data_IF_577129443084
#
_entry.id   IF_577129443084
#
_cell.length_a   1.000
_cell.length_b   1.000
_cell.length_c   1.000
_cell.angle_alpha   90.00
_cell.angle_beta   90.00
_cell.angle_gamma   90.00
#
_symmetry.space_group_name_H-M   'P 1'
#
loop_
_entity.id
_entity.type
_entity.pdbx_description
1 polymer ?
#
# COMPACT_ATOMS: atom_id res chain seq x y z
N UNK A 1 -50.57 -30.45 -20.45
CA UNK A 1 -49.75 -30.45 -21.83
C UNK A 1 -49.04 -28.81 -22.19
N UNK A 2 -47.85 -28.91 -21.96
CA UNK A 2 -46.91 -29.28 -22.89
C UNK A 2 -46.59 -28.30 -23.84
N UNK A 3 -45.83 -27.63 -23.85
CA UNK A 3 -44.09 -27.50 -23.84
C UNK A 3 -43.49 -25.95 -23.96
N UNK A 4 -42.61 -25.78 -23.66
CA UNK A 4 -41.66 -24.15 -24.38
C UNK A 4 -40.74 -25.33 -25.22
N UNK A 5 -40.65 -24.84 -26.76
CA UNK A 5 -39.03 -24.36 -26.54
C UNK A 5 -38.84 -23.33 -26.85
N UNK A 6 -37.63 -22.65 -26.52
CA UNK A 6 -36.59 -21.50 -27.38
C UNK A 6 -36.43 -21.82 -28.53
N UNK A 7 -35.55 -20.97 -29.55
CA UNK A 7 -34.54 -20.64 -29.16
C UNK A 7 -33.99 -19.71 -29.96
N UNK A 8 -33.24 -18.25 -29.52
CA UNK A 8 -32.47 -17.53 -30.35
C UNK A 8 -31.54 -16.85 -29.45
N UNK A 9 -30.39 -16.52 -30.23
CA UNK A 9 -29.20 -17.25 -30.69
C UNK A 9 -27.79 -17.67 -30.55
N UNK A 10 -27.05 -18.86 -31.68
CA UNK A 10 -25.98 -18.89 -31.54
C UNK A 10 -25.69 -17.98 -32.18
N UNK A 11 -24.45 -17.09 -31.22
CA UNK A 11 -23.09 -16.27 -32.06
C UNK A 11 -21.96 -17.40 -32.93
N UNK A 12 -21.55 -17.48 -33.88
CA UNK A 12 -20.36 -18.00 -34.72
C UNK A 12 -19.34 -17.62 -34.09
N UNK A 13 -18.36 -18.45 -34.02
CA UNK A 13 -16.80 -18.25 -33.68
C UNK A 13 -16.51 -17.42 -35.02
N UNK A 14 -15.96 -16.75 -35.36
CA UNK A 14 -15.01 -15.83 -36.22
C UNK A 14 -13.74 -15.71 -35.62
N UNK A 15 -12.64 -16.21 -36.24
CA UNK A 15 -11.21 -16.63 -36.88
C UNK A 15 -10.57 -16.03 -35.77
N UNK A 16 -9.77 -16.37 -34.37
CA UNK A 16 -8.61 -16.03 -33.63
C UNK A 16 -7.29 -16.42 -34.43
N UNK A 17 -6.75 -15.48 -34.82
CA UNK A 17 -5.72 -15.35 -35.31
C UNK A 17 -4.71 -16.30 -34.29
N UNK A 18 -4.48 -17.44 -34.47
CA UNK A 18 -3.29 -18.36 -33.63
C UNK A 18 -2.06 -17.99 -33.82
N UNK A 19 -1.51 -16.52 -33.19
CA UNK A 19 -0.03 -16.80 -33.16
C UNK A 19 0.63 -17.96 -31.97
N UNK A 20 1.48 -19.02 -33.20
CA UNK A 20 1.89 -20.00 -32.70
C UNK A 20 3.15 -19.59 -31.75
N UNK A 21 3.18 -19.86 -30.24
CA UNK A 21 4.47 -19.77 -29.78
C UNK A 21 5.66 -21.13 -30.05
N UNK A 22 6.62 -21.07 -30.45
CA UNK A 22 7.27 -22.19 -30.79
C UNK A 22 7.96 -23.07 -29.33
N UNK A 23 7.27 -24.26 -29.69
CA UNK A 23 7.57 -24.93 -28.00
C UNK A 23 8.56 -25.08 -27.48
N UNK A 24 8.67 -25.42 -26.01
CA UNK A 24 9.97 -25.77 -25.50
C UNK A 24 11.20 -25.94 -25.95
N UNK A 25 11.99 -25.13 -26.12
CA UNK A 25 13.54 -25.23 -25.87
C UNK A 25 13.94 -26.44 -24.46
N UNK A 26 14.33 -27.00 -24.44
CA UNK A 26 15.05 -27.91 -23.63
C UNK A 26 16.05 -27.36 -22.19
N UNK A 27 15.64 -27.65 -21.29
CA UNK A 27 17.08 -27.30 -20.30
C UNK A 27 18.44 -27.70 -20.70
N UNK A 28 18.81 -26.56 -21.36
CA UNK A 28 20.12 -26.23 -21.61
C UNK A 28 20.81 -26.01 -20.13
N UNK A 29 21.91 -26.65 -19.75
CA UNK A 29 22.59 -26.66 -19.22
C UNK A 29 23.13 -25.10 -18.90
N UNK A 30 23.22 -24.63 -17.41
CA UNK A 30 23.83 -22.83 -17.22
C UNK A 30 25.16 -23.19 -17.20
N UNK A 31 26.09 -22.54 -18.17
CA UNK A 31 27.30 -22.63 -17.94
C UNK A 31 27.24 -21.76 -16.66
N UNK A 32 28.10 -21.94 -16.13
CA UNK A 32 28.69 -20.88 -15.32
C UNK A 32 29.64 -20.16 -15.36
N UNK A 33 29.01 -18.92 -15.69
CA UNK A 33 29.33 -17.68 -16.00
C UNK A 33 29.67 -16.83 -14.70
N UNK A 34 31.10 -16.86 -14.34
CA UNK A 34 31.13 -15.99 -12.57
C UNK A 34 30.40 -14.66 -13.33
N UNK A 35 29.84 -14.41 -12.50
CA UNK A 35 28.82 -13.20 -11.95
C UNK A 35 30.55 -12.10 -11.41
N UNK A 36 30.88 -10.62 -11.72
CA UNK A 36 31.92 -10.64 -11.10
C UNK A 36 31.17 -10.00 -9.23
N UNK A 37 31.94 -10.64 -8.43
CA UNK A 37 31.84 -9.98 -7.75
C UNK A 37 31.81 -8.22 -7.27
N UNK A 38 30.78 -8.00 -7.26
CA UNK A 38 30.78 -6.10 -7.18
C UNK A 38 30.92 -5.97 -5.68
N UNK A 39 32.04 -5.30 -5.01
CA UNK A 39 32.63 -5.48 -3.66
C UNK A 39 31.52 -4.25 -3.12
N UNK A 40 30.64 -4.79 -2.35
CA UNK A 40 29.73 -4.05 -1.48
C UNK A 40 30.13 -3.76 0.19
N UNK A 41 29.78 -2.81 0.52
CA UNK A 41 30.22 -1.90 1.61
C UNK A 41 29.13 -1.58 2.44
N UNK A 42 28.87 -2.05 3.82
CA UNK A 42 27.84 -1.39 4.45
C UNK A 42 28.05 -0.59 5.67
N UNK A 43 27.98 0.55 5.59
CA UNK A 43 28.29 1.84 6.84
C UNK A 43 27.80 1.01 8.15
N UNK A 44 28.66 0.46 8.63
CA UNK A 44 28.53 -0.41 9.76
C UNK A 44 28.34 0.85 11.01
N UNK A 45 26.91 0.87 11.47
CA UNK A 45 26.59 1.69 12.14
C UNK A 45 27.30 1.61 13.83
N UNK A 46 28.29 1.95 14.20
CA UNK A 46 28.43 1.95 16.00
C UNK A 46 27.81 2.85 16.92
N UNK A 47 26.57 2.32 16.76
CA UNK A 47 25.69 2.59 18.55
C UNK A 47 24.90 4.34 17.31
N UNK A 48 23.56 3.52 17.66
CA UNK A 48 22.49 4.12 17.45
C UNK A 48 22.33 5.20 18.30
N UNK A 49 22.71 6.57 18.56
CA UNK A 49 22.42 7.47 19.72
C UNK A 49 21.39 8.34 19.47
N UNK A 50 19.86 8.13 19.74
CA UNK A 50 19.50 9.60 19.13
C UNK A 50 20.24 11.14 19.84
N UNK A 51 19.88 11.59 18.47
CA UNK A 51 20.69 12.86 18.90
C UNK A 51 20.64 13.37 20.28
N UNK A 52 21.07 13.47 21.05
CA UNK A 52 20.44 14.35 22.19
C UNK A 52 20.35 16.00 21.45
N UNK A 53 19.52 17.03 22.25
CA UNK A 53 19.70 18.21 21.70
C UNK A 53 20.58 19.13 21.80
N UNK A 54 21.66 19.56 20.46
CA UNK A 54 22.39 20.06 20.65
C UNK A 54 22.32 21.42 21.66
N UNK A 55 22.83 21.70 23.28
CA UNK A 55 22.12 22.78 23.99
C UNK A 55 22.85 24.01 23.28
N UNK A 56 22.53 24.65 22.55
CA UNK A 56 22.66 25.91 22.07
C UNK A 56 22.35 26.48 21.17
N UNK A 57 20.72 27.54 21.89
CA UNK A 57 20.22 28.27 20.40
C UNK A 57 20.51 29.40 20.04
N UNK A 58 20.92 29.21 19.01
CA UNK A 58 21.17 30.77 17.72
C UNK A 58 21.38 29.87 16.39
N UNK A 59 20.48 30.68 15.33
CA UNK A 59 20.49 30.65 14.28
C UNK A 59 21.79 30.91 13.72
N UNK A 60 22.39 29.57 13.87
CA UNK A 60 23.76 29.23 12.76
C UNK A 60 22.99 28.78 11.38
N UNK A 61 23.37 29.92 10.26
CA UNK A 61 23.37 29.70 9.24
C UNK A 61 23.63 28.55 8.83
N UNK A 62 23.14 27.36 7.98
CA UNK A 62 23.60 26.41 7.89
C UNK A 62 24.36 26.26 6.90
N UNK A 63 25.63 25.90 7.13
CA UNK A 63 26.89 25.44 6.43
C UNK A 63 26.56 24.66 4.99
N UNK A 64 24.84 24.33 4.88
CA UNK A 64 24.70 23.83 3.62
C UNK A 64 24.06 25.28 2.56
N UNK A 65 24.02 26.14 3.47
CA UNK A 65 23.62 27.37 2.49
C UNK A 65 25.17 28.19 1.39
N UNK A 66 25.78 27.60 1.96
CA UNK A 66 26.92 27.86 1.04
C UNK A 66 27.36 27.11 -0.09
N UNK A 67 26.36 26.12 -0.51
CA UNK A 67 26.17 25.20 -1.11
C UNK A 67 25.50 25.21 -2.11
N UNK A 68 24.33 26.37 -1.95
CA UNK A 68 23.12 26.67 -2.74
C UNK A 68 23.06 28.05 -3.14
N UNK A 69 22.20 28.26 -4.10
CA UNK A 69 22.01 29.56 -4.63
C UNK A 69 21.28 30.59 -3.37
N UNK A 70 21.30 31.84 -3.55
CA UNK A 70 21.33 32.98 -2.46
C UNK A 70 19.76 32.66 -2.72
N UNK A 71 19.47 32.80 -1.14
CA UNK A 71 18.39 32.75 -0.79
C UNK A 71 17.31 31.47 -0.85
N UNK A 72 17.76 30.31 -0.62
CA UNK A 72 17.49 28.98 -0.76
C UNK A 72 17.63 28.48 0.85
N UNK A 73 16.88 28.31 1.21
CA UNK A 73 17.23 27.83 2.84
C UNK A 73 16.48 26.07 2.83
N UNK A 74 17.67 25.72 3.41
CA UNK A 74 17.73 24.09 4.12
C UNK A 74 16.76 23.40 4.93
N UNK A 75 16.17 22.64 5.33
CA UNK A 75 15.77 22.12 6.44
C UNK A 75 16.78 21.99 7.28
N UNK A 76 16.59 22.59 8.69
CA UNK A 76 17.06 22.02 9.46
C UNK A 76 16.56 20.79 10.44
N UNK A 77 17.37 19.91 11.31
CA UNK A 77 17.37 19.19 12.14
C UNK A 77 16.15 19.12 12.95
N UNK A 78 16.03 20.39 13.79
CA UNK A 78 14.74 21.00 14.44
C UNK A 78 13.59 20.74 13.46
N UNK A 79 13.64 21.11 12.49
CA UNK A 79 12.55 21.03 12.12
C UNK A 79 11.79 19.85 11.17
N UNK A 80 13.40 18.69 10.15
CA UNK A 80 12.80 17.69 10.37
C UNK A 80 12.13 16.99 11.32
N UNK A 81 12.74 17.32 12.70
CA UNK A 81 12.01 16.41 13.78
C UNK A 81 10.67 16.82 14.20
N UNK A 82 10.50 18.22 13.95
CA UNK A 82 9.04 18.45 14.60
C UNK A 82 8.09 17.95 13.51
N UNK A 83 8.55 17.93 12.25
CA UNK A 83 7.37 17.19 11.26
C UNK A 83 7.38 15.75 11.44
N UNK A 84 8.69 14.95 11.31
CA UNK A 84 8.72 13.30 11.86
C UNK A 84 8.73 12.87 12.80
N UNK A 85 8.83 13.67 13.48
CA UNK A 85 9.47 13.12 15.19
C UNK A 85 10.44 12.97 15.34
N UNK A 86 10.83 12.63 16.62
CA UNK A 86 12.71 12.52 17.06
C UNK A 86 13.04 11.16 16.84
N UNK A 87 11.95 10.08 16.77
CA UNK A 87 12.34 8.74 16.58
C UNK A 87 12.13 8.54 15.15
N UNK A 88 11.15 9.24 14.30
CA UNK A 88 11.28 8.95 12.45
C UNK A 88 12.07 10.10 11.95
N UNK A 89 13.05 10.68 12.68
CA UNK A 89 14.61 11.04 11.88
C UNK A 89 15.77 9.99 12.30
N UNK A 90 16.92 9.66 11.64
CA UNK A 90 17.96 8.97 10.95
C UNK A 90 19.13 10.15 11.11
N UNK A 91 20.18 9.94 11.94
CA UNK A 91 21.57 10.61 11.55
C UNK A 91 22.59 9.97 11.94
N UNK A 92 23.26 9.48 11.11
CA UNK A 92 25.23 9.40 11.00
C UNK A 92 26.01 9.73 11.90
N UNK A 93 26.66 8.75 12.36
CA UNK A 93 27.78 9.56 13.36
C UNK A 93 28.78 10.08 12.14
N UNK A 94 29.61 11.00 12.42
CA UNK A 94 30.63 11.73 11.23
C UNK A 94 31.88 10.96 10.88
N UNK A 95 32.36 10.49 12.04
CA UNK A 95 33.34 9.58 12.03
C UNK A 95 33.32 8.33 10.91
N UNK A 96 32.12 7.47 10.78
CA UNK A 96 31.83 6.49 10.44
C UNK A 96 31.60 6.62 8.68
N UNK A 97 30.89 8.16 8.62
CA UNK A 97 30.67 8.98 6.86
C UNK A 97 31.91 9.08 6.79
N UNK A 98 32.92 9.97 7.02
CA UNK A 98 34.16 11.00 6.39
C UNK A 98 34.98 9.58 6.10
N UNK A 99 35.05 8.64 6.48
CA UNK A 99 36.01 7.60 6.09
C UNK A 99 35.61 6.81 4.23
N UNK A 100 34.60 7.37 3.93
CA UNK A 100 34.14 6.69 2.88
C UNK A 100 34.25 7.37 1.83
N UNK A 101 34.77 9.05 1.69
CA UNK A 101 35.09 9.81 0.42
C UNK A 101 33.34 10.19 0.35
N UNK A 102 32.77 10.42 1.22
CA UNK A 102 31.36 11.19 0.58
C UNK A 102 32.08 12.44 0.63
N UNK A 103 30.78 13.62 0.02
CA UNK A 103 31.27 14.56 -0.10
C UNK A 103 30.46 15.62 1.10
N UNK A 104 31.34 16.74 1.14
CA UNK A 104 30.91 17.07 2.50
C UNK A 104 29.68 18.24 2.86
N UNK A 105 29.32 18.54 2.03
CA UNK A 105 27.80 18.59 1.97
C UNK A 105 26.76 17.68 1.91
N UNK A 106 27.12 16.26 1.61
CA UNK A 106 26.32 15.45 2.16
C UNK A 106 26.49 14.67 3.49
N UNK A 107 27.78 14.80 3.94
CA UNK A 107 27.96 14.31 4.98
C UNK A 107 27.51 15.10 6.16
N UNK A 108 27.49 16.65 5.51
CA UNK A 108 26.15 17.36 6.67
C UNK A 108 25.12 17.22 6.85
N UNK A 109 24.08 16.90 5.63
CA UNK A 109 22.58 16.36 5.44
C UNK A 109 22.84 14.78 6.62
N UNK A 110 23.52 13.82 6.18
CA UNK A 110 23.55 12.83 6.55
C UNK A 110 23.68 12.73 8.30
N UNK A 111 24.60 13.54 8.53
CA UNK A 111 24.75 13.81 9.64
C UNK A 111 24.48 14.74 10.77
N UNK A 112 24.53 15.81 10.02
CA UNK A 112 23.69 16.88 10.76
C UNK A 112 21.98 17.63 10.96
N UNK A 113 21.79 17.22 9.25
CA UNK A 113 20.34 17.15 9.35
C UNK A 113 19.34 15.98 9.87
N UNK A 114 19.98 15.29 9.06
CA UNK A 114 19.12 13.68 8.82
C UNK A 114 18.59 13.14 7.86
N UNK A 115 18.07 12.13 7.39
CA UNK A 115 17.07 11.73 6.57
C UNK A 115 15.86 11.19 7.37
N UNK A 116 14.69 11.34 6.58
CA UNK A 116 13.85 11.07 7.11
C UNK A 116 13.53 9.16 7.44
N UNK A 117 13.26 8.66 8.66
CA UNK A 117 12.76 7.03 8.51
C UNK A 117 11.70 6.55 7.41
N UNK A 118 10.80 7.33 7.49
CA UNK A 118 9.49 7.28 6.11
C UNK A 118 8.90 8.51 6.00
N UNK A 119 8.72 8.93 4.80
CA UNK A 119 8.24 10.10 4.32
C UNK A 119 6.60 9.81 3.57
N UNK A 120 5.86 9.47 3.78
CA UNK A 120 4.57 9.05 2.77
C UNK A 120 4.73 7.81 2.55
N UNK A 121 4.02 7.70 1.16
CA UNK A 121 4.46 7.18 -0.03
C UNK A 121 5.78 7.34 -0.79
N UNK A 122 6.47 8.69 -0.36
CA UNK A 122 7.51 8.83 -1.35
C UNK A 122 9.10 8.07 -0.70
N UNK A 123 8.96 7.87 0.55
CA UNK A 123 10.04 7.31 0.88
C UNK A 123 10.51 6.53 2.31
N UNK A 124 11.16 5.16 2.28
CA UNK A 124 11.44 4.48 3.52
C UNK A 124 12.52 4.02 3.34
N UNK A 125 13.68 4.22 4.96
CA UNK A 125 14.70 3.62 4.75
C UNK A 125 14.64 1.87 5.03
N UNK A 126 13.28 1.78 5.15
CA UNK A 126 12.96 0.06 5.11
C UNK A 126 12.95 -0.11 3.95
N UNK A 127 14.18 -1.33 3.81
CA UNK A 127 14.49 -1.66 2.51
C UNK A 127 14.51 -3.48 2.70
N UNK A 128 13.89 -4.14 2.01
CA UNK A 128 13.90 -5.35 1.97
C UNK A 128 14.91 -6.20 0.82
N UNK A 129 15.66 -6.74 1.28
CA UNK A 129 16.38 -7.55 -0.02
C UNK A 129 17.97 -6.92 -0.76
N UNK A 130 18.22 -6.95 -1.87
CA UNK A 130 19.15 -6.52 -1.54
C UNK A 130 19.48 -5.04 -1.83
N UNK A 131 20.54 -4.55 -1.41
CA UNK A 131 20.83 -2.66 -1.49
C UNK A 131 20.09 -2.23 -0.39
N UNK A 132 20.37 -2.90 0.94
CA UNK A 132 19.26 -2.15 2.33
C UNK A 132 19.89 -0.88 2.49
N UNK A 133 19.40 0.09 2.94
CA UNK A 133 19.50 1.66 3.14
C UNK A 133 21.31 1.73 3.68
N UNK A 134 22.03 2.50 3.36
CA UNK A 134 23.03 2.39 3.77
C UNK A 134 24.47 1.77 3.24
N UNK A 135 23.35 1.19 2.54
CA UNK A 135 24.71 0.36 1.46
C UNK A 135 25.24 1.38 0.61
N UNK A 136 26.64 1.02 0.40
CA UNK A 136 27.64 1.48 -0.64
C UNK A 136 28.26 0.66 -1.69
N UNK A 137 27.93 1.17 -2.60
CA UNK A 137 28.77 -0.08 -3.98
C UNK A 137 29.33 0.91 -5.22
N UNK A 138 29.87 0.16 -6.01
CA UNK A 138 30.53 0.89 -7.16
C UNK A 138 29.81 0.13 -8.32
N UNK A 139 29.73 0.90 -9.64
CA UNK A 139 29.38 0.12 -10.92
C UNK A 139 29.62 1.17 -11.68
N UNK A 140 29.50 0.01 -12.70
CA UNK A 140 29.95 1.02 -14.16
C UNK A 140 28.65 1.81 -15.02
N UNK A 141 28.35 3.36 -15.15
CA UNK A 141 27.86 3.93 -15.42
C UNK A 141 28.23 4.44 -16.74
N UNK A 142 26.84 5.10 -17.77
CA UNK A 142 27.23 5.65 -19.42
C UNK A 142 27.95 6.73 -18.76
N UNK A 143 28.27 7.38 -17.79
CA UNK A 143 29.29 8.58 -17.89
C UNK A 143 30.68 7.45 -16.87
N UNK A 144 30.73 6.74 -16.90
CA UNK A 144 32.22 5.79 -16.91
C UNK A 144 31.69 5.00 -15.04
N UNK A 145 32.38 5.17 -14.35
CA UNK A 145 32.75 4.40 -13.20
C UNK A 145 32.47 5.30 -11.69
N UNK A 146 31.30 4.94 -11.20
CA UNK A 146 30.68 5.93 -10.01
C UNK A 146 30.69 4.98 -8.92
N UNK A 147 30.38 5.31 -8.05
CA UNK A 147 29.71 4.81 -6.37
C UNK A 147 28.09 5.92 -5.87
N UNK A 148 27.61 4.77 -5.37
CA UNK A 148 26.78 5.18 -4.59
C UNK A 148 26.17 4.43 -3.34
N UNK A 149 25.65 5.35 -2.86
CA UNK A 149 25.23 5.42 -1.38
C UNK A 149 23.65 5.08 -1.19
N UNK A 150 22.85 3.58 -0.94
CA UNK A 150 21.64 3.61 -1.13
C UNK A 150 21.27 4.83 0.21
N UNK A 151 20.09 4.80 -0.06
CA UNK A 151 19.10 6.10 1.22
C UNK A 151 17.57 5.38 1.41
N UNK A 152 16.95 4.86 0.51
CA UNK A 152 15.99 3.91 0.68
C UNK A 152 15.20 3.57 -0.57
N UNK A 153 13.77 3.47 -0.55
CA UNK A 153 13.09 3.06 -1.41
C UNK A 153 11.72 4.15 -1.20
N UNK A 154 10.73 3.72 -2.34
CA UNK A 154 9.61 4.44 -1.99
C UNK A 154 8.80 3.60 -1.18
N UNK A 155 7.84 4.06 -0.42
CA UNK A 155 6.90 3.25 1.04
C UNK A 155 5.80 2.90 -0.15
N UNK A 156 5.88 1.58 -0.87
CA UNK A 156 4.98 1.07 -1.19
C UNK A 156 4.03 1.33 -2.79
N UNK A 157 3.93 0.39 -3.77
CA UNK A 157 2.41 -0.51 -3.60
C UNK A 157 3.00 -1.96 -4.07
N UNK A 158 2.36 -3.28 -3.25
CA UNK A 158 2.14 -4.01 -3.75
C UNK A 158 1.67 -4.53 -4.68
N UNK A 159 1.74 -3.96 -5.79
CA UNK A 159 1.47 -4.54 -7.13
C UNK A 159 2.96 -4.90 -7.79
N UNK A 160 3.26 -6.86 -7.62
CA UNK A 160 3.48 -7.59 -8.46
C UNK A 160 4.16 -7.01 -9.53
N UNK A 161 5.49 -7.47 -9.34
CA UNK A 161 6.66 -7.18 -9.97
C UNK A 161 7.34 -6.08 -10.27
N UNK A 162 6.52 -4.93 -9.47
CA UNK A 162 7.80 -3.04 -9.13
C UNK A 162 8.30 -2.50 -8.72
N UNK A 163 7.75 -2.77 -7.34
CA UNK A 163 8.27 -2.19 -6.25
C UNK A 163 9.17 -3.09 -5.51
N UNK A 164 9.89 -4.22 -5.81
CA UNK A 164 10.75 -4.59 -5.40
C UNK A 164 12.35 -4.04 -6.46
N UNK A 165 11.78 -3.34 -7.67
CA UNK A 165 12.78 -3.44 -8.38
C UNK A 165 13.38 -1.48 -8.26
N UNK A 166 12.79 -1.04 -7.60
CA UNK A 166 13.85 0.80 -7.43
C UNK A 166 14.43 0.71 -5.91
N UNK A 167 15.61 1.83 -6.39
CA UNK A 167 15.89 1.91 -5.06
C UNK A 167 16.42 3.62 -4.99
N UNK A 168 15.98 4.58 -3.66
CA UNK A 168 16.96 6.04 -4.04
C UNK A 168 18.39 5.58 -3.45
N UNK A 169 19.40 6.42 -3.99
CA UNK A 169 21.08 6.08 -4.23
C UNK A 169 21.36 7.96 -4.21
N UNK A 170 22.59 7.99 -3.70
CA UNK A 170 23.31 9.42 -4.29
C UNK A 170 24.51 8.92 -4.81
N UNK A 171 24.78 9.12 -5.73
CA UNK A 171 25.97 8.61 -6.42
C UNK A 171 26.85 10.07 -5.82
N UNK A 172 27.79 9.48 -5.73
CA UNK A 172 29.10 10.09 -4.43
C UNK A 172 29.89 10.59 -4.98
N UNK A 173 29.81 10.66 -6.82
CA UNK A 173 30.84 11.54 -6.94
C UNK A 173 30.07 13.01 -7.47
N UNK A 174 29.03 12.74 -8.05
CA UNK A 174 28.20 13.76 -8.41
C UNK A 174 27.75 14.91 -7.28
N UNK A 175 26.76 13.94 -6.50
CA UNK A 175 25.58 14.14 -5.03
C UNK A 175 24.34 14.10 -6.24
N UNK A 176 24.16 13.51 -7.29
CA UNK A 176 22.80 13.86 -7.74
C UNK A 176 22.19 12.49 -6.61
N UNK A 177 20.76 12.58 -6.68
CA UNK A 177 19.93 11.42 -6.01
C UNK A 177 19.13 10.91 -7.03
N UNK A 178 19.48 9.59 -7.15
CA UNK A 178 18.69 8.62 -8.45
C UNK A 178 18.11 8.41 -7.83
N UNK A 179 17.13 7.59 -8.98
CA UNK A 179 16.20 6.64 -8.67
C UNK A 179 17.13 5.22 -9.57
N UNK A 180 17.19 4.26 -8.94
CA UNK A 180 17.83 3.17 -9.50
C UNK A 180 17.23 1.95 -10.03
N UNK A 181 17.05 1.23 -10.88
CA UNK A 181 16.30 -0.04 -11.18
C UNK A 181 16.95 -1.01 -10.23
N UNK A 182 16.97 -1.83 -9.76
CA UNK A 182 16.92 -3.28 -9.58
C UNK A 182 16.55 -4.36 -10.32
N UNK A 183 16.77 -5.04 -11.40
CA UNK A 183 16.75 -6.44 -11.94
C UNK A 183 17.51 -7.32 -11.33
N UNK A 184 17.18 -8.69 -11.36
CA UNK A 184 17.67 -10.24 -10.88
C UNK A 184 18.55 -9.85 -9.80
N UNK A 185 18.74 -9.04 -9.30
CA UNK A 185 19.26 -8.13 -7.91
C UNK A 185 20.73 -7.24 -8.36
N UNK A 186 20.49 -7.72 -9.28
CA UNK A 186 21.78 -5.78 -9.58
C UNK A 186 21.27 -4.74 -10.27
N UNK A 187 22.22 -3.03 -9.67
CA UNK A 187 21.55 -2.15 -10.58
C UNK A 187 21.39 -2.32 -11.75
N UNK A 188 20.12 -1.74 -12.46
CA UNK A 188 20.41 -1.45 -13.84
C UNK A 188 21.13 0.20 -14.26
N UNK A 189 21.38 0.22 -15.76
CA UNK A 189 21.73 1.27 -16.02
C UNK A 189 21.38 2.53 -16.51
N UNK A 190 19.88 2.63 -16.40
CA UNK A 190 19.02 3.67 -16.57
C UNK A 190 18.37 4.58 -15.47
N UNK A 191 19.22 4.75 -14.69
CA UNK A 191 18.83 5.61 -13.65
C UNK A 191 18.58 6.96 -13.60
N UNK A 192 17.43 7.03 -13.27
CA UNK A 192 16.72 8.50 -13.36
C UNK A 192 17.66 9.37 -12.17
N UNK A 193 18.26 10.60 -12.54
CA UNK A 193 18.52 11.83 -11.23
C UNK A 193 17.06 12.74 -11.32
N UNK A 194 16.74 12.35 -9.80
CA UNK A 194 15.30 12.61 -9.24
C UNK A 194 15.65 14.29 -8.45
N UNK A 195 16.75 14.20 -8.02
CA UNK A 195 17.03 15.39 -7.07
C UNK A 195 18.86 15.81 -7.50
N UNK A 196 19.18 17.20 -7.84
CA UNK A 196 20.59 17.72 -8.10
C UNK A 196 21.61 17.38 -6.99
N UNK A 197 21.35 17.23 -5.73
CA UNK A 197 21.65 17.04 -3.99
C UNK A 197 20.66 16.66 -2.95
N UNK A 198 21.25 15.88 -2.43
CA UNK A 198 20.74 15.34 -1.41
C UNK A 198 19.83 16.33 -0.27
N UNK A 199 20.64 17.43 -0.23
CA UNK A 199 20.04 18.09 0.63
C UNK A 199 18.68 18.64 -0.18
N UNK A 200 18.76 18.86 -1.58
CA UNK A 200 17.40 19.16 -2.22
C UNK A 200 16.44 17.79 -1.87
N UNK A 201 16.47 16.61 -2.17
CA UNK A 201 15.78 15.21 -1.93
C UNK A 201 15.31 15.59 -0.58
N UNK A 202 16.01 15.99 0.62
CA UNK A 202 15.49 15.61 1.65
C UNK A 202 14.22 17.08 1.88
N UNK A 203 14.54 17.91 1.69
CA UNK A 203 13.49 19.25 1.35
C UNK A 203 12.41 19.05 0.68
N UNK A 204 12.33 18.68 -0.02
CA UNK A 204 11.49 17.60 -0.80
C UNK A 204 10.76 16.96 -0.11
N UNK A 205 10.72 16.32 0.48
CA UNK A 205 10.16 14.98 1.54
C UNK A 205 9.67 15.94 2.71
N UNK A 206 10.64 16.55 3.44
CA UNK A 206 9.98 17.39 4.06
C UNK A 206 9.27 18.70 3.99
N UNK A 207 8.98 19.11 2.73
CA UNK A 207 7.80 20.01 2.03
C UNK A 207 6.87 19.40 2.04
N UNK A 208 6.69 18.16 1.65
CA UNK A 208 5.41 17.56 1.12
C UNK A 208 4.84 17.00 2.26
N UNK A 209 5.68 16.69 3.18
CA UNK A 209 4.97 16.25 4.80
C UNK A 209 4.79 17.03 5.20
N UNK A 210 4.93 18.19 5.64
CA UNK A 210 4.58 19.93 6.20
C UNK A 210 3.58 20.15 5.28
N UNK A 211 3.49 20.05 3.85
CA UNK A 211 2.06 20.50 3.15
C UNK A 211 1.28 19.29 3.69
N UNK A 212 1.03 17.80 4.09
CA UNK A 212 0.24 17.05 4.42
C UNK A 212 -0.22 17.42 5.79
N UNK A 213 0.62 17.88 6.59
CA UNK A 213 0.27 18.20 8.04
C UNK A 213 -0.62 19.12 8.00
N UNK A 214 0.14 20.75 7.41
CA UNK A 214 -0.70 21.91 7.43
C UNK A 214 -2.02 21.60 6.72
N UNK A 215 -2.39 20.96 5.27
CA UNK A 215 -3.47 20.89 4.58
C UNK A 215 -4.31 19.62 4.89
N UNK A 216 -3.91 18.77 6.61
CA UNK A 216 -4.72 18.31 7.03
C UNK A 216 -6.13 18.27 6.73
N UNK A 217 -7.34 17.66 5.92
CA UNK A 217 -8.50 17.79 6.07
C UNK A 217 -8.92 18.65 4.97
N UNK A 218 -8.04 19.29 4.12
CA UNK A 218 -8.19 20.47 3.33
C UNK A 218 -8.45 19.53 2.19
N UNK A 219 -9.78 19.66 0.87
CA UNK A 219 -10.16 19.46 -0.21
C UNK A 219 -8.83 19.36 -1.12
N UNK A 220 -8.58 18.80 -2.51
CA UNK A 220 -7.37 19.32 -2.79
C UNK A 220 -7.45 20.72 -4.13
N UNK A 221 -8.91 21.53 -3.80
CA UNK A 221 -9.27 22.61 -4.26
C UNK A 221 -8.67 23.67 -3.38
N UNK A 222 -9.15 23.17 -2.08
CA UNK A 222 -8.51 24.08 -0.91
C UNK A 222 -7.26 24.25 -0.80
N UNK A 223 -6.53 23.06 -0.86
CA UNK A 223 -5.27 22.83 -0.94
C UNK A 223 -3.97 23.40 -1.72
N UNK A 224 -4.76 23.32 -2.76
CA UNK A 224 -4.42 24.34 -4.84
C UNK A 224 -3.21 25.24 -3.89
N UNK A 225 -3.64 26.41 -3.61
CA UNK A 225 -2.66 27.77 -3.63
C UNK A 225 -1.51 27.71 -3.15
N UNK A 226 -1.49 26.88 -1.81
CA UNK A 226 -0.72 26.36 -0.76
C UNK A 226 0.76 25.13 -1.73
N UNK A 227 -0.20 24.21 -2.46
CA UNK A 227 0.30 23.61 -3.39
C UNK A 227 0.93 23.80 -4.09
N UNK A 228 0.37 24.99 -4.95
CA UNK A 228 1.01 25.70 -6.07
C UNK A 228 2.24 26.52 -5.62
N UNK A 229 2.30 27.12 -4.51
CA UNK A 229 3.32 28.26 -3.88
C UNK A 229 4.45 27.20 -3.71
N UNK A 230 4.36 25.77 -3.22
CA UNK A 230 4.95 24.50 -2.32
C UNK A 230 5.81 24.31 -3.64
N UNK A 231 5.45 24.53 -5.27
CA UNK A 231 5.90 23.69 -6.36
C UNK A 231 6.73 24.54 -6.60
N UNK A 232 6.68 25.52 -6.92
CA UNK A 232 7.12 26.95 -7.28
C UNK A 232 8.45 27.42 -6.38
N UNK A 233 8.58 27.00 -5.03
CA UNK A 233 9.58 27.42 -4.04
C UNK A 233 10.29 25.96 -3.95
N UNK A 234 10.06 24.93 -4.76
CA UNK A 234 10.60 23.58 -4.62
C UNK A 234 11.47 24.00 -6.35
N UNK A 235 10.56 24.64 -7.49
CA UNK A 235 11.17 24.10 -8.42
C UNK A 235 12.45 25.28 -8.94
N UNK A 236 12.35 26.37 -7.72
CA UNK A 236 13.34 27.51 -7.61
C UNK A 236 14.39 26.65 -7.05
N UNK A 237 14.27 25.76 -6.02
CA UNK A 237 15.46 24.73 -6.12
C UNK A 237 16.25 23.90 -6.74
N UNK A 238 15.24 23.08 -7.22
CA UNK A 238 15.97 22.51 -8.08
C UNK A 238 14.60 22.07 -9.78
N UNK A 239 15.06 23.22 -10.41
CA UNK A 239 14.38 23.11 -11.67
C UNK A 239 14.63 21.74 -12.68
N UNK A 240 15.51 21.32 -12.67
CA UNK A 240 15.65 20.07 -12.84
C UNK A 240 14.39 18.76 -13.03
N UNK A 241 14.45 18.74 -11.51
CA UNK A 241 13.23 17.70 -10.73
C UNK A 241 12.18 18.05 -11.28
N UNK A 242 11.35 19.10 -12.00
CA UNK A 242 10.38 19.29 -12.32
C UNK A 242 10.03 18.90 -14.15
N UNK A 243 10.98 18.47 -14.60
CA UNK A 243 10.68 18.05 -16.17
C UNK A 243 9.57 17.02 -16.15
N UNK A 244 8.80 17.03 -17.25
CA UNK A 244 7.60 16.62 -17.17
C UNK A 244 7.29 15.01 -17.19
N UNK A 245 8.57 14.85 -18.04
CA UNK A 245 9.00 13.46 -17.54
C UNK A 245 9.63 12.79 -16.62
N UNK A 246 9.79 13.25 -15.74
CA UNK A 246 10.80 13.24 -14.10
C UNK A 246 9.47 12.61 -13.62
N UNK A 247 9.62 11.95 -12.60
CA UNK A 247 9.12 11.40 -11.06
C UNK A 247 8.86 12.66 -10.04
N UNK A 248 9.26 13.83 -10.24
CA UNK A 248 8.95 14.55 -8.97
C UNK A 248 7.87 15.43 -10.32
N UNK A 249 8.09 15.45 -11.44
CA UNK A 249 6.88 16.25 -12.36
C UNK A 249 5.31 15.55 -11.98
N UNK A 250 5.34 14.59 -12.77
CA UNK A 250 4.29 13.42 -12.73
C UNK A 250 3.99 13.42 -10.94
N UNK A 251 4.49 13.60 -9.51
CA UNK A 251 3.96 13.79 -8.82
C UNK A 251 3.31 14.75 -8.76
N UNK A 252 3.98 16.05 -8.69
CA UNK A 252 3.81 17.49 -8.63
C UNK A 252 2.58 18.08 -9.05
N UNK A 253 2.32 17.35 -10.12
CA UNK A 253 1.25 17.89 -11.67
C UNK A 253 -0.17 16.96 -10.65
N UNK A 254 0.08 15.41 -9.97
CA UNK A 254 -1.09 14.95 -9.79
C UNK A 254 -1.16 15.66 -8.41
N UNK A 255 -0.44 15.81 -7.55
CA UNK A 255 -0.33 16.66 -6.25
C UNK A 255 -1.53 17.91 -6.21
N UNK A 256 -0.74 18.56 -7.56
CA UNK A 256 -2.31 20.23 -7.68
C UNK A 256 -3.06 19.35 -8.45
N UNK A 257 -3.59 18.88 -8.75
CA UNK A 257 -4.87 18.11 -9.81
C UNK A 257 -5.70 17.29 -8.74
N UNK A 258 -5.53 16.38 -7.51
CA UNK A 258 -6.05 15.37 -6.80
C UNK A 258 -5.47 15.45 -5.94
N UNK A 259 -4.60 15.96 -5.26
CA UNK A 259 -3.43 16.39 -3.73
C UNK A 259 -2.83 15.24 -3.28
N UNK A 260 -2.32 14.78 -2.51
CA UNK A 260 -1.79 14.04 -1.65
C UNK A 260 -2.50 12.18 -2.18
N UNK A 261 -1.57 11.57 -2.70
CA UNK A 261 -2.54 10.06 -2.15
C UNK A 261 -2.82 9.69 -1.23
N UNK A 262 -3.79 9.43 -0.87
CA UNK A 262 -3.79 8.82 0.47
C UNK A 262 -3.28 7.80 0.55
N UNK A 263 -2.63 7.34 1.83
CA UNK A 263 -2.48 5.57 1.78
C UNK A 263 -3.77 4.70 1.92
N UNK A 264 -3.86 4.22 1.73
CA UNK A 264 -4.84 2.61 1.89
C UNK A 264 -4.98 2.00 2.59
N UNK A 265 -6.35 1.30 3.25
CA UNK A 265 -6.22 0.53 3.94
C UNK A 265 -5.88 -1.14 4.00
N UNK A 266 -5.13 -1.22 2.34
CA UNK A 266 -4.85 -2.41 2.07
C UNK A 266 -3.76 -3.31 3.07
N UNK A 267 -2.45 -2.53 3.36
CA UNK A 267 -1.61 -3.27 4.70
C UNK A 267 -2.55 -3.92 5.37
N UNK A 268 -2.94 -2.72 6.56
CA UNK A 268 -3.73 -2.68 7.82
C UNK A 268 -4.36 -3.93 7.46
N UNK A 269 -5.26 -4.36 6.75
CA UNK A 269 -6.23 -4.86 6.21
C UNK A 269 -5.81 -6.53 6.19
N UNK A 270 -4.59 -6.54 5.31
CA UNK A 270 -3.73 -7.59 4.95
C UNK A 270 -3.10 -8.39 6.47
N UNK A 271 -2.41 -7.54 7.18
CA UNK A 271 -1.82 -7.75 8.62
C UNK A 271 -2.85 -8.26 9.26
N UNK A 272 -3.93 -7.80 9.55
CA UNK A 272 -5.02 -7.94 10.22
C UNK A 272 -5.42 -9.51 10.34
N UNK A 273 -5.49 -9.37 8.95
CA UNK A 273 -5.91 -11.46 8.83
C UNK A 273 -4.67 -12.03 8.95
N UNK A 274 -3.20 -12.17 8.38
CA UNK A 274 -2.36 -12.72 8.79
C UNK A 274 -2.16 -12.60 10.55
N UNK A 275 -2.56 -11.82 11.16
CA UNK A 275 -2.15 -11.92 12.87
C UNK A 275 -3.43 -12.71 13.33
N UNK A 276 -4.24 -12.80 13.04
CA UNK A 276 -5.25 -13.67 12.83
C UNK A 276 -5.65 -15.28 12.31
N UNK A 277 -4.67 -15.30 11.23
CA UNK A 277 -5.33 -16.78 10.25
C UNK A 277 -3.40 -17.57 10.78
N UNK A 278 -3.63 -19.03 10.26
CA UNK A 278 -2.65 -19.54 10.51
C UNK A 278 -2.11 -20.02 9.45
N UNK A 279 -2.80 -19.44 8.22
CA UNK A 279 -1.97 -19.66 6.57
C UNK A 279 -1.94 -18.75 5.95
N UNK A 280 -0.77 -18.47 5.20
CA UNK A 280 -0.04 -17.17 4.34
C UNK A 280 -0.71 -17.37 2.65
N UNK A 281 -1.10 -18.51 2.31
CA UNK A 281 -1.66 -18.65 0.80
C UNK A 281 -3.37 -18.69 0.78
N UNK A 282 -3.64 -17.09 0.75
CA UNK A 282 -5.22 -16.35 0.47
C UNK A 282 -5.12 -17.05 -1.02
N UNK A 283 -6.26 -16.67 -1.03
CA UNK A 283 -7.26 -17.40 -2.49
C UNK A 283 -7.19 -15.13 -3.05
N UNK A 284 -6.98 -14.94 -4.21
CA UNK A 284 -7.52 -13.53 -4.54
C UNK A 284 -8.35 -13.19 -6.04
N UNK A 285 -9.37 -13.24 -5.81
CA UNK A 285 -10.45 -12.65 -7.30
C UNK A 285 -10.48 -11.33 -7.47
N UNK A 286 -9.87 -10.95 -8.55
CA UNK A 286 -10.37 -9.00 -9.22
C UNK A 286 -12.06 -9.36 -9.63
N UNK A 287 -13.10 -8.51 -9.05
CA UNK A 287 -14.85 -8.75 -9.60
C UNK A 287 -14.42 -8.10 -11.03
N UNK A 288 -13.56 -7.00 -11.36
CA UNK A 288 -13.54 -6.23 -12.71
C UNK A 288 -14.53 -5.19 -12.50
N UNK A 289 -15.06 -5.00 -11.12
CA UNK A 289 -15.76 -3.96 -11.13
C UNK A 289 -14.88 -2.42 -10.85
N UNK A 290 -15.38 -1.22 -11.79
CA UNK A 290 -14.42 -0.21 -11.27
C UNK A 290 -13.88 0.31 -9.49
N UNK A 291 -12.97 1.31 -9.45
CA UNK A 291 -12.96 1.82 -8.50
C UNK A 291 -14.13 2.84 -8.03
N UNK A 292 -14.65 2.69 -6.41
CA UNK A 292 -15.74 3.47 -6.06
C UNK A 292 -16.83 3.05 -6.64
N UNK A 293 -17.29 1.94 -7.14
CA UNK A 293 -18.77 1.29 -7.83
C UNK A 293 -18.37 0.25 -7.32
N UNK A 294 -18.13 -0.41 -6.51
CA UNK A 294 -18.48 -1.64 -5.64
C UNK A 294 -17.21 -2.55 -4.62
N UNK A 295 -17.31 -3.82 -4.92
CA UNK A 295 -16.24 -4.44 -4.28
C UNK A 295 -15.39 -4.84 -5.71
N UNK A 296 -13.97 -4.63 -5.34
CA UNK A 296 -12.88 -4.68 -6.77
C UNK A 296 -12.61 -5.92 -6.06
N UNK A 297 -12.13 -6.76 -5.18
CA UNK A 297 -11.81 -8.16 -5.07
C UNK A 297 -12.33 -8.53 -3.77
N UNK A 298 -12.20 -10.18 -3.94
CA UNK A 298 -12.59 -11.11 -2.73
C UNK A 298 -10.98 -11.70 -3.05
N UNK A 299 -11.18 -11.70 -1.35
CA UNK A 299 -10.05 -13.09 -0.61
C UNK A 299 -10.53 -13.83 -0.30
N UNK A 300 -10.35 -15.09 -0.16
CA UNK A 300 -10.44 -16.41 0.69
C UNK A 300 -9.37 -17.13 1.43
N UNK A 301 -9.17 -17.01 2.85
CA UNK A 301 -8.38 -17.52 3.99
C UNK A 301 -9.07 -18.66 4.41
N UNK A 302 -8.06 -19.99 5.08
CA UNK A 302 -8.25 -20.98 5.42
C UNK A 302 -8.55 -20.60 6.59
N UNK A 303 -9.33 -20.96 7.50
CA UNK A 303 -9.80 -20.72 9.02
C UNK A 303 -10.14 -21.95 9.72
N UNK A 304 -9.32 -22.82 10.47
CA UNK A 304 -9.56 -23.99 11.00
C UNK A 304 -11.26 -24.72 11.04
N UNK A 305 -11.28 -25.22 9.83
CA UNK A 305 -12.34 -26.06 9.16
C UNK A 305 -13.53 -25.22 8.55
N UNK A 306 -13.30 -23.76 8.30
CA UNK A 306 -13.99 -22.82 7.65
C UNK A 306 -12.87 -22.21 6.45
N UNK A 307 -14.19 -21.93 5.67
CA UNK A 307 -12.91 -20.65 5.29
C UNK A 307 -13.62 -19.33 5.27
N UNK A 308 -12.78 -18.09 5.42
CA UNK A 308 -12.86 -16.82 5.57
C UNK A 308 -13.22 -16.20 4.63
N UNK A 309 -14.21 -15.60 4.06
CA UNK A 309 -14.05 -14.68 2.87
C UNK A 309 -14.26 -13.32 3.08
N UNK A 310 -13.63 -12.26 2.61
CA UNK A 310 -13.18 -11.16 3.24
C UNK A 310 -13.22 -10.36 1.59
N UNK A 311 -14.22 -9.16 1.63
CA UNK A 311 -14.23 -8.25 0.58
C UNK A 311 -12.98 -6.89 0.43
N UNK A 312 -12.74 -7.06 -0.76
CA UNK A 312 -12.30 -5.85 -0.83
C UNK A 312 -12.93 -4.40 -1.90
N UNK A 313 -12.80 -3.40 -0.76
CA UNK A 313 -13.41 -2.20 -2.12
C UNK A 313 -15.01 -1.59 -0.87
N UNK A 314 -15.13 -2.08 -0.17
CA UNK A 314 -16.23 -1.14 0.37
C UNK A 314 -15.26 0.30 1.25
N UNK A 315 -14.03 -0.56 1.98
CA UNK A 315 -12.80 0.39 2.58
C UNK A 315 -12.17 1.84 0.98
N UNK A 316 -11.43 1.93 1.56
CA UNK A 316 -10.12 2.65 0.42
C UNK A 316 -8.92 1.77 0.39
N UNK A 317 -8.91 0.31 -0.47
CA UNK A 317 -7.70 -0.51 -0.08
C UNK A 317 -6.10 0.15 -0.82
N UNK A 318 -6.84 1.38 -1.66
CA UNK A 318 -5.13 1.37 -2.51
C UNK A 318 -5.04 3.11 -2.08
N UNK A 319 -6.05 3.97 -1.36
CA UNK A 319 -6.15 5.30 -1.04
C UNK A 319 -6.56 6.10 -2.36
N UNK A 320 -7.07 5.40 -3.54
CA UNK A 320 -7.49 6.59 -4.61
C UNK A 320 -8.42 6.91 -4.59
N UNK A 321 -9.69 6.66 -3.33
CA UNK A 321 -10.71 7.75 -3.00
C UNK A 321 -10.66 9.02 -2.80
N UNK A 322 -11.30 9.44 -3.59
CA UNK A 322 -11.22 11.09 -3.33
C UNK A 322 -12.20 11.78 -2.66
N UNK A 323 -12.72 11.15 -1.25
CA UNK A 323 -13.90 10.92 -0.50
C UNK A 323 -13.73 11.89 1.23
N UNK A 324 -14.25 12.97 1.18
CA UNK A 324 -14.00 13.22 2.68
C UNK A 324 -14.21 12.89 3.87
N UNK A 325 -14.07 11.82 3.93
CA UNK A 325 -14.70 10.77 5.00
C UNK A 325 -13.81 10.38 6.34
N UNK A 326 -14.24 10.84 7.59
CA UNK A 326 -12.66 10.34 8.98
C UNK A 326 -12.72 9.06 8.86
N UNK A 327 -13.39 8.08 7.83
CA UNK A 327 -13.59 6.60 7.62
C UNK A 327 -12.60 6.01 6.27
N UNK A 328 -12.28 5.01 5.94
CA UNK A 328 -11.18 4.62 4.76
C UNK A 328 -12.65 4.32 4.18
N UNK A 329 -12.68 4.99 2.68
CA UNK A 329 -13.77 4.69 1.87
C UNK A 329 -15.47 4.34 2.87
N UNK A 330 -16.13 4.08 2.84
CA UNK A 330 -17.45 3.52 3.45
C UNK A 330 -16.98 3.19 5.02
N UNK A 331 -15.70 2.59 5.22
CA UNK A 331 -15.07 2.45 6.55
C UNK A 331 -15.69 1.07 7.07
N UNK A 332 -15.95 -0.01 6.16
CA UNK A 332 -16.29 -1.28 6.81
C UNK A 332 -15.60 -2.12 5.68
N UNK A 333 -15.11 -3.64 5.86
CA UNK A 333 -15.38 -4.71 4.78
C UNK A 333 -16.18 -5.61 5.07
N UNK A 334 -16.41 -6.65 4.38
CA UNK A 334 -17.85 -7.78 4.70
C UNK A 334 -16.58 -8.95 4.51
N UNK A 335 -17.04 -9.59 6.07
CA UNK A 335 -16.67 -10.67 6.06
C UNK A 335 -17.44 -12.14 5.89
N UNK A 336 -17.19 -13.42 5.61
CA UNK A 336 -18.23 -14.19 5.41
C UNK A 336 -17.69 -15.49 5.67
N UNK A 337 -17.85 -16.27 6.75
CA UNK A 337 -17.65 -17.77 7.38
C UNK A 337 -18.42 -18.93 6.60
N UNK A 338 -18.02 -20.18 5.95
CA UNK A 338 -18.75 -21.05 5.44
C UNK A 338 -17.85 -22.24 5.72
N UNK A 339 -18.83 -23.50 6.01
CA UNK A 339 -17.68 -24.35 6.44
C UNK A 339 -16.62 -24.73 4.73
N UNK A 340 -15.73 -25.83 5.66
CA UNK A 340 -14.53 -25.98 4.29
C UNK A 340 -13.97 -27.65 4.76
N UNK A 341 -13.98 -28.42 4.15
CA UNK A 341 -13.28 -29.83 4.11
C UNK A 341 -11.75 -29.70 3.42
N UNK A 342 -11.42 -30.48 4.27
CA UNK A 342 -9.75 -30.85 4.10
C UNK A 342 -8.90 -30.45 3.40
N UNK A 343 -9.82 -31.37 1.83
CA UNK A 343 -9.24 -31.45 0.44
C UNK A 343 -10.21 -30.33 -0.49
N UNK A 344 -10.94 -29.18 0.10
CA UNK A 344 -11.11 -28.04 -0.71
C UNK A 344 -10.15 -27.32 -1.48
N UNK A 345 -10.25 -27.04 -2.41
CA UNK A 345 -9.45 -26.18 -3.05
C UNK A 345 -9.57 -24.75 -3.55
N UNK A 346 -10.88 -24.76 -3.36
CA UNK A 346 -12.21 -23.44 -3.73
C UNK A 346 -12.80 -23.19 -2.51
N UNK A 347 -13.57 -21.92 -2.31
CA UNK A 347 -14.53 -21.52 -1.14
C UNK A 347 -15.89 -22.14 -2.02
N UNK A 348 -16.75 -22.20 -1.83
CA UNK A 348 -17.99 -22.48 -2.28
C UNK A 348 -18.40 -21.13 -3.42
N UNK A 349 -18.81 -21.59 -4.74
CA UNK A 349 -19.03 -19.89 -5.53
C UNK A 349 -20.41 -19.43 -5.33
N UNK A 350 -21.12 -19.74 -4.79
CA UNK A 350 -22.34 -19.18 -4.20
C UNK A 350 -22.44 -18.06 -2.63
N UNK A 351 -21.32 -18.29 -2.45
CA UNK A 351 -20.80 -17.48 -1.16
C UNK A 351 -20.24 -16.45 -1.70
N UNK A 352 -18.93 -16.34 -2.79
CA UNK A 352 -18.03 -15.57 -2.89
C UNK A 352 -19.76 -14.29 -4.43
N UNK A 353 -20.46 -15.07 -4.72
CA UNK A 353 -21.59 -14.52 -5.15
C UNK A 353 -22.37 -13.66 -4.70
N UNK A 354 -22.67 -14.28 -3.12
CA UNK A 354 -23.06 -13.62 -2.20
C UNK A 354 -22.51 -11.91 -1.76
N UNK A 355 -21.56 -12.00 -2.09
CA UNK A 355 -20.54 -11.00 -1.01
C UNK A 355 -20.65 -10.02 -2.31
N UNK A 356 -20.32 -10.59 -3.64
CA UNK A 356 -20.35 -9.29 -4.62
C UNK A 356 -21.82 -9.05 -4.84
N UNK A 357 -23.10 -9.39 -4.50
CA UNK A 357 -24.40 -8.71 -4.77
C UNK A 357 -25.30 -7.59 -3.30
N UNK A 358 -24.07 -8.17 -2.45
CA UNK A 358 -24.23 -7.14 -1.50
C UNK A 358 -23.39 -6.03 -1.60
N UNK A 359 -22.45 -5.87 -2.22
CA UNK A 359 -21.39 -5.07 -2.64
C UNK A 359 -22.70 -3.71 -3.87
N UNK A 360 -23.04 -4.69 -4.82
CA UNK A 360 -24.04 -3.96 -6.05
C UNK A 360 -25.26 -3.20 -4.90
N UNK A 361 -25.34 -3.78 -4.11
CA UNK A 361 -26.60 -3.62 -3.20
C UNK A 361 -26.23 -2.04 -2.81
N UNK A 362 -24.75 -1.86 -1.70
CA UNK A 362 -24.44 -0.52 -1.22
C UNK A 362 -24.27 0.02 -2.38
N UNK A 363 -23.66 -0.24 -3.31
CA UNK A 363 -22.94 0.70 -4.31
C UNK A 363 -24.05 1.29 -5.20
N UNK A 364 -25.03 0.53 -5.13
CA UNK A 364 -26.50 1.28 -6.18
C UNK A 364 -27.44 1.56 -5.37
N UNK A 365 -28.39 1.24 -4.61
CA UNK A 365 -29.19 2.19 -3.79
C UNK A 365 -29.92 1.62 -2.76
N UNK A 366 -28.18 0.80 -2.07
CA UNK A 366 -28.36 0.24 -0.62
C UNK A 366 -27.95 1.49 0.55
N UNK A 367 -27.70 0.71 1.48
CA UNK A 367 -27.17 2.14 2.51
C UNK A 367 -25.66 0.67 3.07
N UNK A 368 -24.47 1.57 3.82
CA UNK A 368 -24.04 0.50 4.31
C UNK A 368 -24.16 -0.07 5.34
N UNK A 369 -23.61 -1.51 5.67
CA UNK A 369 -23.77 -2.41 6.41
C UNK A 369 -22.52 -2.40 7.79
N UNK A 370 -23.94 -2.22 8.89
CA UNK A 370 -23.53 -2.23 10.31
C UNK A 370 -23.70 -3.09 11.12
N UNK A 371 -23.14 -3.32 12.55
CA UNK A 371 -23.91 -4.11 13.20
C UNK A 371 -25.42 -3.81 14.07
N UNK A 372 -25.99 -5.17 13.72
CA UNK A 372 -27.22 -5.22 13.91
C UNK A 372 -28.07 -5.35 13.09
N UNK A 373 -27.98 -4.83 11.72
CA UNK A 373 -28.34 -5.14 10.13
C UNK A 373 -28.89 -6.11 9.63
N UNK A 374 -29.76 -6.57 9.64
CA UNK A 374 -30.69 -7.80 8.71
C UNK A 374 -30.87 -7.46 7.53
N UNK A 375 -31.31 -8.33 6.67
CA UNK A 375 -31.78 -8.46 5.59
C UNK A 375 -32.79 -9.83 5.24
N UNK A 376 -33.90 -9.91 4.79
CA UNK A 376 -34.38 -11.20 3.69
C UNK A 376 -33.70 -10.86 2.40
N UNK A 377 -33.57 -12.29 1.92
CA UNK A 377 -33.30 -11.89 0.25
C UNK A 377 -34.18 -12.74 -0.14
N UNK A 378 -34.43 -12.64 -1.66
CA UNK A 378 -35.31 -12.79 -2.47
C UNK A 378 -35.71 -14.30 -3.17
N UNK A 379 -34.79 -15.13 -2.73
CA UNK A 379 -34.53 -17.04 -2.74
C UNK A 379 -33.51 -17.18 -1.85
N UNK A 380 -32.86 -18.58 -1.80
CA UNK A 380 -32.32 -19.17 -0.68
C UNK A 380 -31.09 -18.43 -0.85
N UNK A 381 -30.12 -18.36 -0.10
CA UNK A 381 -28.73 -18.49 0.10
C UNK A 381 -28.12 -19.55 0.17
N UNK A 382 -27.04 -20.22 -0.79
CA UNK A 382 -26.48 -21.60 -0.96
C UNK A 382 -26.83 -22.38 -2.13
N UNK A 383 -26.74 -23.39 -1.91
CA UNK A 383 -27.34 -24.73 -3.15
C UNK A 383 -28.56 -24.93 -3.16
N UNK A 384 -29.46 -25.32 -3.95
CA UNK A 384 -30.76 -25.58 -4.10
C UNK A 384 -31.04 -26.35 -2.96
N UNK A 385 -32.51 -25.93 -2.27
CA UNK A 385 -32.49 -26.58 -1.14
C UNK A 385 -32.25 -26.00 0.14
N UNK A 386 -31.57 -25.29 0.19
CA UNK A 386 -30.94 -24.78 1.51
C UNK A 386 -32.04 -23.56 1.83
N UNK A 387 -32.43 -23.42 3.57
CA UNK A 387 -33.52 -22.90 4.44
C UNK A 387 -33.50 -21.80 4.37
N UNK A 388 -31.92 -21.69 4.43
CA UNK A 388 -31.31 -19.98 4.56
C UNK A 388 -31.75 -19.19 3.62
N UNK A 389 -32.65 -18.00 4.43
CA UNK A 389 -33.31 -16.87 3.71
C UNK A 389 -33.70 -15.71 4.24
N UNK A 390 -32.55 -14.99 4.57
CA UNK A 390 -31.96 -13.84 4.92
C UNK A 390 -30.12 -13.76 5.29
N UNK A 391 -29.72 -12.34 5.94
CA UNK A 391 -28.83 -12.63 6.55
C UNK A 391 -28.86 -11.71 7.63
N UNK A 392 -28.18 -12.10 8.65
CA UNK A 392 -27.57 -10.96 9.41
C UNK A 392 -26.61 -10.45 10.23
N UNK A 393 -25.76 -9.25 9.93
CA UNK A 393 -24.32 -8.64 10.37
C UNK A 393 -24.49 -8.31 11.25
N UNK A 394 -23.32 -8.49 12.17
CA UNK A 394 -22.98 -8.00 13.70
C UNK A 394 -21.05 -8.01 13.09
N UNK A 395 -20.52 -6.82 14.29
CA UNK A 395 -19.01 -6.56 13.77
C UNK A 395 -18.39 -8.26 14.02
N UNK A 396 -17.60 -8.10 13.34
CA UNK A 396 -16.62 -9.49 13.30
C UNK A 396 -16.25 -10.08 14.50
N UNK A 397 -16.05 -11.24 15.24
CA UNK A 397 -16.08 -11.28 16.77
C UNK A 397 -14.14 -11.82 16.95
N UNK A 398 -13.97 -11.97 15.31
CA UNK A 398 -11.97 -12.25 15.60
C UNK A 398 -11.46 -11.29 15.04
N UNK A 399 -11.96 -10.42 13.77
CA UNK A 399 -11.18 -8.81 13.24
C UNK A 399 -11.54 -7.98 13.92
N UNK A 400 -12.61 -7.34 14.55
CA UNK A 400 -13.15 -6.20 15.10
C UNK A 400 -13.12 -5.14 14.21
N UNK A 401 -12.53 -3.73 14.82
CA UNK A 401 -12.08 -2.73 13.83
C UNK A 401 -10.79 -2.83 14.16
N UNK A 402 -9.79 -2.23 13.26
CA UNK A 402 -8.97 -1.71 13.09
C UNK A 402 -8.66 -0.22 12.39
N UNK A 403 -7.52 0.33 13.16
CA UNK A 403 -6.69 1.37 12.51
C UNK A 403 -6.26 1.31 10.88
N UNK A 404 -6.47 2.48 10.68
CA UNK A 404 -5.79 2.62 9.15
C UNK A 404 -5.05 3.90 8.94
N UNK A 405 -4.28 4.13 7.51
CA UNK A 405 -3.82 5.75 7.34
C UNK A 405 -5.24 6.55 7.08
N UNK A 406 -6.10 5.54 6.13
CA UNK A 406 -7.17 6.04 5.58
C UNK A 406 -8.69 6.88 6.63
N UNK A 407 -8.01 6.04 7.98
CA UNK A 407 -9.50 5.87 8.72
C UNK A 407 -9.27 4.34 9.14
N UNK A 408 -10.47 4.58 10.52
CA UNK A 408 -10.82 2.90 10.63
C UNK A 408 -11.34 2.32 9.50
N UNK A 409 -11.21 1.02 9.52
CA UNK A 409 -12.05 -0.06 8.91
C UNK A 409 -12.76 -1.33 9.92
N UNK A 410 -14.26 -1.24 9.88
CA UNK A 410 -14.86 -2.46 10.72
C UNK A 410 -15.10 -3.66 9.68
N UNK A 411 -14.49 -4.60 10.50
CA UNK A 411 -15.03 -5.66 9.79
C UNK A 411 -16.37 -6.18 10.27
N UNK A 412 -17.07 -6.38 9.38
CA UNK A 412 -18.71 -6.94 9.76
C UNK A 412 -18.87 -8.32 9.09
N UNK A 413 -19.16 -9.21 9.86
CA UNK A 413 -19.83 -10.51 9.34
C UNK A 413 -20.62 -10.74 9.06
N UNK A 414 -21.30 -10.95 7.88
CA UNK A 414 -22.33 -11.35 6.81
C UNK A 414 -22.98 -13.25 7.21
N UNK A 415 -23.95 -13.24 7.91
CA UNK A 415 -24.21 -14.81 8.57
C UNK A 415 -25.87 -15.23 7.81
N UNK A 416 -25.55 -15.93 7.13
CA UNK A 416 -26.87 -16.61 6.33
C UNK A 416 -27.71 -17.03 7.29
N UNK A 417 -28.90 -17.21 7.42
CA UNK A 417 -30.16 -17.09 8.60
C UNK A 417 -31.07 -17.70 7.99
N UNK A 418 -31.88 -18.54 8.49
CA UNK A 418 -33.30 -18.71 8.39
C UNK A 418 -34.27 -17.89 8.52
N UNK A 419 -35.70 -18.22 7.53
CA UNK A 419 -36.65 -16.66 8.30
C UNK A 419 -37.02 -16.63 9.36
N UNK A 420 -37.14 -17.84 10.14
CA UNK A 420 -37.56 -18.25 11.94
C UNK A 420 -36.45 -17.44 12.43
N UNK A 421 -35.11 -17.63 12.34
CA UNK A 421 -34.06 -16.77 12.96
C UNK A 421 -34.01 -15.66 12.40
N UNK A 422 -34.41 -15.04 11.58
CA UNK A 422 -34.60 -13.51 11.32
C UNK A 422 -35.92 -13.15 12.33
N UNK A 423 -36.65 -13.36 12.50
CA UNK A 423 -38.33 -13.27 12.91
C UNK A 423 -37.74 -13.30 14.71
N UNK A 424 -36.49 -14.46 15.62
CA UNK A 424 -35.76 -14.08 16.25
C UNK A 424 -35.09 -12.92 16.75
N UNK A 425 -34.21 -12.81 15.74
CA UNK A 425 -33.13 -11.62 15.54
C UNK A 425 -34.01 -10.04 15.89
N UNK A 426 -35.08 -10.10 15.68
CA UNK A 426 -36.05 -9.10 15.19
C UNK A 426 -36.71 -8.80 16.50
N UNK A 427 -37.25 -10.17 17.34
CA UNK A 427 -37.85 -10.05 18.58
C UNK A 427 -36.39 -9.93 19.68
N UNK A 428 -35.58 -9.72 19.34
CA UNK A 428 -34.69 -10.18 20.27
C UNK A 428 -33.21 -9.04 19.49
N UNK A 429 -31.92 -10.26 19.16
CA UNK A 429 -30.68 -9.69 18.47
C UNK A 429 -30.07 -9.90 17.34
N UNK A 430 -29.32 -9.77 16.55
CA UNK A 430 -28.59 -10.43 16.01
C UNK A 430 -27.36 -11.27 16.47
N UNK A 431 -27.22 -10.35 17.70
CA UNK A 431 -25.91 -11.20 18.72
C UNK A 431 -26.59 -12.42 19.07
N UNK A 432 -27.84 -12.59 19.90
CA UNK A 432 -28.01 -13.77 20.32
C UNK A 432 -28.84 -14.82 19.34
N UNK A 433 -29.02 -14.56 18.49
CA UNK A 433 -29.24 -15.74 17.27
C UNK A 433 -27.97 -16.11 17.05
N UNK A 434 -26.77 -15.12 16.64
CA UNK A 434 -25.49 -15.53 15.95
C UNK A 434 -24.49 -16.17 16.90
N UNK A 435 -24.73 -16.02 18.22
CA UNK A 435 -23.99 -16.88 19.38
C UNK A 435 -24.51 -17.83 18.90
N UNK A 436 -25.19 -18.44 19.53
CA UNK A 436 -25.96 -20.08 19.11
C UNK A 436 -25.21 -20.42 18.21
N UNK A 437 -24.88 -19.96 15.93
CA UNK A 437 -24.44 -20.35 15.40
C UNK A 437 -22.72 -20.35 15.41
N UNK A 438 -22.37 -20.12 16.81
CA UNK A 438 -20.54 -20.02 16.73
C UNK A 438 -20.31 -21.12 16.57
N UNK A 439 -21.15 -22.47 17.25
CA UNK A 439 -20.62 -23.97 17.41
C UNK A 439 -19.38 -24.40 18.16
N UNK A 440 -18.52 -25.34 17.47
CA UNK A 440 -17.51 -25.50 17.88
C UNK A 440 -16.45 -24.60 17.79
N UNK A 441 -16.58 -23.82 16.93
CA UNK A 441 -15.81 -22.92 15.89
C UNK A 441 -15.40 -21.25 16.97
N UNK A 442 -16.22 -21.41 17.81
CA UNK A 442 -15.81 -20.15 18.26
C UNK A 442 -16.22 -18.69 17.58
N UNK A 443 -17.09 -18.84 16.39
CA UNK A 443 -17.32 -17.74 15.68
C UNK A 443 -18.72 -18.46 14.64
N UNK A 444 -19.74 -17.10 14.38
CA UNK A 444 -20.68 -17.99 13.45
C UNK A 444 -20.44 -17.89 11.98
N UNK A 445 -20.84 -18.68 12.00
CA UNK A 445 -21.07 -18.94 10.04
C UNK A 445 -21.81 -19.46 9.69
N UNK A 446 -22.04 -19.51 8.05
CA UNK A 446 -22.92 -20.04 7.23
C UNK A 446 -23.19 -21.10 6.74
N UNK A 447 -23.96 -22.13 7.61
CA UNK A 447 -24.08 -23.55 7.42
C UNK A 447 -25.60 -23.47 6.27
N UNK A 448 -25.03 -24.05 5.11
CA UNK A 448 -26.74 -24.27 4.30
C UNK A 448 -26.88 -25.06 4.33
N UNK A 449 -26.61 -26.35 5.56
CA UNK A 449 -26.91 -27.82 5.41
C UNK A 449 -28.56 -27.89 6.44
N UNK A 450 -28.72 -26.78 7.18
CA UNK A 450 -29.44 -26.60 8.64
C UNK A 450 -30.48 -26.24 8.17
#
# INVERSE_FOLDING_TARGET
MSACPSPIPRWRAGEVSTVRYPRRLSRSSAADFPVPDIPVTKITVTGSTVAEPIPGGGRRRSLLSRFLPEGVSVVTHDELVRVFGADGVFTLERADVESHGVRPADVEVLCGVGLPVTAGMFFTMKVDGPYEALTMFGAETQNGPARFLILGQGAEGDEIDYADHVRYAVELESGNVLMLGIDEGEPTSDAEVINVSLGAFVEFLYRIELRREEMAGASAQEARPYTEKLVADLKAMDERAFAPERFWGGVFEALVQTGVPKIGSREAIAAALADRLPDDKSLHWATGTPVGEGVQELSAHRADGLWLLVTWGFSDPDGTLDLDTETSGLGFELTMRVPRAENDEMPPGWALEALRKLGEYVFGEGYPFADGHRMGVAGPLGPDGSRLGALAFITDPHLGTIDTPGGPVEFITAVGITRDELAEAKATSNHAVLARLAGEHGVPFTDVTR
#
